data_IF_610815238059
#
_entry.id   IF_610815238059
#
_cell.length_a   1.000
_cell.length_b   1.000
_cell.length_c   1.000
_cell.angle_alpha   90.00
_cell.angle_beta   90.00
_cell.angle_gamma   90.00
#
_symmetry.space_group_name_H-M   'P 1'
#
loop_
_entity.id
_entity.type
_entity.pdbx_description
1 polymer ?
#
# COMPACT_ATOMS: atom_id res chain seq x y z
N UNK A 1 2.41 -9.39 -18.07
CA UNK A 1 1.07 -9.79 -18.05
C UNK A 1 -0.12 -9.20 -18.58
N UNK A 2 -1.35 -10.55 -18.72
CA UNK A 2 -2.76 -9.51 -18.24
C UNK A 2 -3.16 -9.86 -17.08
N UNK A 3 -3.27 -9.28 -15.74
CA UNK A 3 -3.74 -9.12 -14.27
C UNK A 3 -4.78 -8.54 -13.81
N UNK A 4 -5.69 -8.76 -13.23
CA UNK A 4 -7.01 -7.72 -12.89
C UNK A 4 -6.37 -7.78 -11.37
N UNK A 5 -6.20 -6.04 -10.57
CA UNK A 5 -6.38 -6.32 -9.32
C UNK A 5 -7.40 -6.51 -8.34
N UNK A 6 -7.20 -7.55 -7.48
CA UNK A 6 -8.24 -7.69 -6.93
C UNK A 6 -8.25 -6.97 -5.53
N UNK A 7 -7.14 -6.58 -5.18
CA UNK A 7 -7.21 -5.90 -3.59
C UNK A 7 -5.49 -5.00 -3.89
N UNK A 8 -5.57 -3.87 -3.50
CA UNK A 8 -4.49 -2.50 -2.98
C UNK A 8 -5.14 -2.05 -1.98
N UNK A 9 -4.18 -2.97 -0.53
CA UNK A 9 -4.61 -2.19 0.26
C UNK A 9 -3.42 -1.64 1.14
N UNK A 10 -3.35 -0.74 2.45
CA UNK A 10 -2.57 -0.24 2.98
C UNK A 10 -2.39 1.18 3.72
N UNK A 11 -1.41 1.77 3.75
CA UNK A 11 -1.38 2.92 4.68
C UNK A 11 -0.44 3.92 3.79
N UNK A 12 -0.12 5.26 3.41
CA UNK A 12 0.51 5.86 2.50
C UNK A 12 0.39 7.10 3.32
N UNK A 13 1.56 7.88 3.30
CA UNK A 13 2.20 9.34 3.73
C UNK A 13 2.50 10.14 2.84
N UNK A 14 3.09 11.45 3.52
CA UNK A 14 4.04 12.17 2.33
C UNK A 14 5.49 11.69 2.12
N UNK A 15 5.56 10.83 3.32
CA UNK A 15 6.98 10.36 3.10
C UNK A 15 7.45 9.20 2.83
N UNK A 16 6.38 8.23 2.99
CA UNK A 16 6.40 6.78 2.95
C UNK A 16 5.07 6.16 3.20
N UNK A 17 5.21 4.96 2.76
CA UNK A 17 3.97 4.19 2.45
C UNK A 17 4.19 2.24 2.57
N UNK A 18 3.20 1.41 3.09
CA UNK A 18 3.24 0.21 3.86
C UNK A 18 2.27 -0.58 2.60
N UNK A 19 1.53 -1.06 1.33
CA UNK A 19 0.95 -1.02 0.68
C UNK A 19 1.16 -2.41 0.13
N UNK A 20 0.78 -3.24 0.47
CA UNK A 20 -0.01 -4.54 -0.42
C UNK A 20 -0.53 -5.11 -1.47
N UNK A 21 -0.38 -5.83 -2.71
CA UNK A 21 -1.25 -5.79 -3.84
C UNK A 21 -1.25 -7.48 -3.79
N UNK A 22 -3.00 -7.43 -4.63
CA UNK A 22 -3.43 -9.32 -4.90
C UNK A 22 -3.68 -8.57 -6.42
N UNK A 23 -3.53 -9.69 -7.34
CA UNK A 23 -3.97 -9.67 -8.44
C UNK A 23 -4.11 -10.91 -8.98
N UNK A 24 -4.75 -11.42 -10.03
CA UNK A 24 -4.83 -12.89 -10.50
C UNK A 24 -4.65 -12.76 -11.58
N UNK A 25 -4.67 -13.73 -12.37
CA UNK A 25 -4.47 -14.26 -13.95
C UNK A 25 -5.49 -14.65 -14.79
N UNK A 26 -5.47 -14.87 -15.87
CA UNK A 26 -6.41 -15.21 -16.65
C UNK A 26 -7.24 -16.21 -16.31
N UNK A 27 -6.39 -17.19 -15.79
CA UNK A 27 -6.85 -18.43 -14.85
C UNK A 27 -7.48 -18.09 -13.47
N UNK A 28 -7.31 -17.30 -13.35
CA UNK A 28 -8.21 -16.85 -11.64
C UNK A 28 -6.82 -17.22 -10.82
N UNK A 29 -5.80 -18.06 -11.25
CA UNK A 29 -4.95 -17.58 -10.11
C UNK A 29 -3.87 -16.60 -9.69
N UNK A 30 -4.27 -16.51 -8.40
CA UNK A 30 -4.09 -15.44 -7.53
C UNK A 30 -2.32 -15.08 -7.03
N UNK A 31 -1.83 -13.90 -7.05
CA UNK A 31 -0.68 -13.97 -6.30
C UNK A 31 -0.71 -12.88 -5.58
N UNK A 32 0.19 -12.41 -4.48
CA UNK A 32 -0.48 -11.55 -3.67
C UNK A 32 1.32 -11.40 -2.65
N UNK A 33 1.31 -9.90 -2.59
CA UNK A 33 2.83 -9.52 -1.69
C UNK A 33 2.79 -8.00 -1.49
N UNK A 34 3.80 -7.97 -0.81
CA UNK A 34 4.08 -6.26 -0.60
C UNK A 34 3.91 -5.90 -2.04
N UNK A 35 3.46 -4.44 -2.28
CA UNK A 35 3.54 -4.06 -3.52
C UNK A 35 5.35 -3.11 -4.01
N UNK A 36 5.59 -3.76 -5.02
CA UNK A 36 6.89 -2.68 -5.54
C UNK A 36 6.81 -1.73 -6.22
N UNK A 37 7.77 -0.96 -6.54
CA UNK A 37 7.59 0.36 -7.56
C UNK A 37 7.81 -0.81 -8.94
N UNK A 38 6.90 -0.20 -10.10
CA UNK A 38 6.90 -1.18 -11.26
C UNK A 38 5.49 -1.87 -11.63
N UNK A 39 5.21 -1.70 -11.04
CA UNK A 39 2.88 -2.11 -11.18
C UNK A 39 2.78 -0.74 -12.26
N UNK A 40 2.65 -1.47 -13.30
CA UNK A 40 1.80 -0.41 -14.53
C UNK A 40 0.43 -0.87 -14.97
N UNK A 41 -0.02 0.43 -14.95
CA UNK A 41 -1.77 0.30 -15.09
C UNK A 41 -1.78 -0.43 -16.35
N UNK A 42 -2.61 -1.52 -16.98
CA UNK A 42 -2.98 -1.66 -18.15
C UNK A 42 -4.15 -1.23 -19.10
N UNK A 43 -4.89 -0.75 -18.10
CA UNK A 43 -6.77 -0.16 -18.66
C UNK A 43 -7.07 1.10 -18.24
N UNK A 44 -7.53 0.62 -16.82
CA UNK A 44 -7.46 1.36 -15.50
C UNK A 44 -7.08 1.06 -14.00
N UNK A 45 -7.01 2.03 -13.39
CA UNK A 45 -6.64 1.11 -11.88
C UNK A 45 -7.75 2.86 -10.62
N UNK A 46 -9.11 2.31 -10.87
CA UNK A 46 -9.91 3.00 -10.09
C UNK A 46 -9.79 2.89 -8.16
N UNK A 47 -9.54 4.05 -7.84
CA UNK A 47 -8.92 4.43 -6.48
C UNK A 47 -9.98 5.04 -5.83
N UNK A 48 -10.53 4.45 -4.31
CA UNK A 48 -10.53 5.66 -3.05
C UNK A 48 -9.88 5.91 -2.19
N UNK A 49 -8.90 6.78 -2.10
CA UNK A 49 -8.02 7.04 -0.74
C UNK A 49 -9.11 7.76 0.43
N UNK A 50 -8.93 6.97 1.22
CA UNK A 50 -9.30 7.47 3.07
C UNK A 50 -8.09 8.50 3.58
N UNK A 51 -8.68 10.04 3.94
CA UNK A 51 -8.00 10.70 4.40
C UNK A 51 -8.81 11.09 5.57
N UNK A 52 -7.06 10.55 6.80
CA UNK A 52 -7.76 10.94 8.18
C UNK A 52 -7.01 12.34 8.49
N UNK A 53 -7.88 13.23 8.23
CA UNK A 53 -6.99 15.29 8.37
C UNK A 53 -6.75 15.25 9.91
N UNK A 54 -7.40 14.74 11.00
CA UNK A 54 -6.79 14.94 12.41
C UNK A 54 -5.53 14.33 12.85
N UNK A 55 -5.31 13.29 11.90
CA UNK A 55 -3.68 12.28 12.25
C UNK A 55 -2.51 12.27 11.20
N UNK A 56 -1.56 12.47 11.40
CA UNK A 56 -0.24 12.25 10.61
C UNK A 56 0.28 11.21 11.24
N UNK A 57 0.50 10.50 10.10
CA UNK A 57 1.42 9.24 9.50
C UNK A 57 2.61 9.42 9.50
N UNK A 58 3.55 8.68 9.52
CA UNK A 58 5.19 8.31 9.62
C UNK A 58 5.98 7.08 9.66
N UNK A 59 7.28 6.99 9.82
CA UNK A 59 7.98 5.94 10.05
C UNK A 59 9.24 6.36 10.91
N UNK A 60 9.01 5.17 11.95
CA UNK A 60 9.71 5.84 13.02
C UNK A 60 10.65 4.62 13.31
N UNK A 61 11.91 4.24 13.85
CA UNK A 61 12.63 3.30 13.81
C UNK A 61 12.20 2.66 15.12
N UNK A 62 11.80 1.05 14.99
CA UNK A 62 10.96 0.60 16.02
C UNK A 62 12.73 -0.79 16.42
N UNK A 63 13.07 -0.77 17.51
CA UNK A 63 13.80 -1.35 17.96
C UNK A 63 13.32 -2.97 17.99
N UNK A 64 12.47 -3.51 17.75
CA UNK A 64 11.98 -5.01 18.09
C UNK A 64 11.60 -5.49 16.49
N UNK A 65 11.38 -4.45 15.61
CA UNK A 65 11.39 -5.11 14.46
C UNK A 65 12.86 -5.02 13.57
N UNK A 66 13.28 -4.00 13.58
CA UNK A 66 14.21 -3.79 13.03
C UNK A 66 14.34 -3.07 11.88
N UNK A 67 12.73 -2.41 11.43
CA UNK A 67 12.84 -1.51 10.75
C UNK A 67 11.77 -0.10 11.02
N UNK A 68 11.76 0.62 9.83
CA UNK A 68 10.43 1.69 10.63
C UNK A 68 9.39 1.74 10.39
N UNK A 69 9.00 1.78 11.38
CA UNK A 69 7.26 1.36 11.89
C UNK A 69 6.17 2.17 11.97
N UNK A 70 4.99 2.04 11.44
CA UNK A 70 4.05 3.34 11.39
C UNK A 70 3.91 3.78 12.65
N UNK A 71 4.08 4.99 12.64
CA UNK A 71 3.94 5.40 13.57
C UNK A 71 2.53 7.08 13.87
N UNK A 72 1.66 6.77 14.66
CA UNK A 72 0.47 7.97 14.48
C UNK A 72 0.69 9.21 15.44
N UNK A 73 -0.10 10.06 14.98
CA UNK A 73 0.21 10.92 15.79
C UNK A 73 -1.12 12.58 15.88
N UNK A 74 -1.41 13.24 16.67
CA UNK A 74 -2.32 13.95 15.51
C UNK A 74 -1.42 15.13 14.52
N UNK A 75 -2.03 15.52 13.91
CA UNK A 75 -1.53 16.64 13.18
C UNK A 75 -1.19 17.71 14.38
N UNK A 76 0.18 18.83 14.04
CA UNK A 76 0.63 19.87 14.88
C UNK A 76 -0.57 20.93 14.41
#
# INVERSE_FOLDING_TARGET
GTFEVISLNGTLELSGEHLHLCVSDPHGTMLGGHMMPGCTVRTTLELVIGCLEELAFSRQPCALSGYDELHISPVK
#
